data_IF_514537829725
#
_entry.id   IF_514537829725
#
_cell.length_a   1.000
_cell.length_b   1.000
_cell.length_c   1.000
_cell.angle_alpha   90.00
_cell.angle_beta   90.00
_cell.angle_gamma   90.00
#
_symmetry.space_group_name_H-M   'P 1'
#
loop_
_entity.id
_entity.type
_entity.pdbx_description
1 polymer ?
#
# COMPACT_ATOMS: atom_id res chain seq x y z
N UNK A 1 -42.45 0.97 -34.48
CA UNK A 1 -42.17 1.87 -33.37
C UNK A 1 -42.23 1.53 -32.54
N UNK A 2 -42.11 0.23 -31.82
CA UNK A 2 -42.68 -0.13 -30.33
C UNK A 2 -41.92 0.29 -29.25
N UNK A 3 -42.15 0.81 -28.42
CA UNK A 3 -41.87 1.41 -26.85
C UNK A 3 -41.14 0.52 -26.83
N UNK A 4 -39.75 0.48 -26.21
CA UNK A 4 -38.85 -0.33 -25.55
C UNK A 4 -37.93 -0.10 -24.05
N UNK A 5 -38.96 0.96 -23.79
CA UNK A 5 -38.65 2.08 -22.34
C UNK A 5 -40.06 1.34 -21.59
N UNK A 6 -40.22 0.41 -21.30
CA UNK A 6 -40.93 0.12 -19.97
C UNK A 6 -40.15 0.69 -18.27
N UNK A 7 -40.62 1.74 -17.78
CA UNK A 7 -40.08 2.12 -16.62
C UNK A 7 -40.47 0.65 -15.22
N UNK A 8 -39.29 0.17 -14.80
CA UNK A 8 -38.97 -0.49 -14.18
C UNK A 8 -37.87 -1.08 -13.78
N UNK A 9 -37.26 -0.29 -13.50
CA UNK A 9 -36.17 -1.48 -13.21
C UNK A 9 -36.45 -2.08 -11.97
N UNK A 10 -36.82 -3.16 -12.54
CA UNK A 10 -37.34 -4.39 -11.20
C UNK A 10 -35.86 -4.41 -10.42
N UNK A 11 -35.46 -3.77 -9.26
CA UNK A 11 -34.61 -3.95 -8.30
C UNK A 11 -34.76 -5.84 -7.98
N UNK A 12 -33.26 -6.50 -8.76
CA UNK A 12 -33.48 -8.04 -8.56
C UNK A 12 -34.00 -8.39 -7.09
N UNK A 13 -35.03 -9.06 -7.17
CA UNK A 13 -35.55 -9.56 -5.84
C UNK A 13 -34.95 -10.93 -5.47
N UNK A 14 -33.99 -10.33 -4.21
CA UNK A 14 -33.04 -11.88 -3.94
C UNK A 14 -33.78 -12.87 -3.13
N UNK A 15 -33.29 -14.35 -3.50
CA UNK A 15 -33.96 -14.81 -2.43
C UNK A 15 -32.99 -14.67 -1.42
N UNK A 16 -33.54 -15.41 -0.64
CA UNK A 16 -32.98 -14.78 1.14
C UNK A 16 -31.39 -15.87 1.89
N UNK A 17 -31.23 -17.17 0.30
CA UNK A 17 -30.55 -17.75 0.23
C UNK A 17 -28.87 -17.21 -0.87
N UNK A 18 -29.58 -16.53 -1.97
CA UNK A 18 -28.76 -15.63 -2.52
C UNK A 18 -27.92 -14.70 -1.93
N UNK A 19 -28.82 -13.56 -1.00
CA UNK A 19 -28.35 -12.66 -0.51
C UNK A 19 -27.73 -13.30 0.47
N UNK A 20 -27.77 -14.58 1.36
CA UNK A 20 -26.84 -15.00 2.48
C UNK A 20 -25.30 -15.33 1.51
N UNK A 21 -25.52 -15.65 0.28
CA UNK A 21 -24.25 -15.99 -0.50
C UNK A 21 -23.58 -15.02 -0.48
N UNK A 22 -23.94 -13.91 -1.13
CA UNK A 22 -23.83 -12.74 -1.54
C UNK A 22 -22.79 -12.18 -0.39
N UNK A 23 -23.51 -12.12 0.96
CA UNK A 23 -22.65 -11.51 2.08
C UNK A 23 -21.27 -12.52 2.61
N UNK A 24 -21.25 -13.78 2.51
CA UNK A 24 -20.77 -14.41 2.50
C UNK A 24 -19.26 -14.24 1.55
N UNK A 25 -19.71 -14.19 0.12
CA UNK A 25 -18.79 -13.91 -0.98
C UNK A 25 -17.81 -12.58 -0.57
N UNK A 26 -19.08 -11.26 0.01
CA UNK A 26 -17.97 -9.72 0.60
C UNK A 26 -17.31 -10.19 1.44
N UNK A 27 -17.80 -10.53 2.74
CA UNK A 27 -16.82 -11.26 3.79
C UNK A 27 -15.54 -12.02 3.56
N UNK A 28 -15.51 -12.57 2.49
CA UNK A 28 -14.10 -13.52 2.19
C UNK A 28 -13.05 -12.66 1.04
N UNK A 29 -14.22 -11.51 0.51
CA UNK A 29 -13.32 -10.49 -0.67
C UNK A 29 -13.09 -9.53 0.63
N UNK A 30 -13.53 -8.86 1.45
CA UNK A 30 -12.96 -8.15 2.73
C UNK A 30 -11.74 -8.89 3.70
N UNK A 31 -12.08 -9.89 3.73
CA UNK A 31 -10.46 -10.54 4.59
C UNK A 31 -9.75 -10.83 3.86
N UNK A 32 -9.58 -11.05 2.33
CA UNK A 32 -8.41 -10.92 1.33
C UNK A 32 -7.96 -9.45 1.15
N UNK A 33 -9.12 -8.38 1.41
CA UNK A 33 -8.45 -7.57 1.39
C UNK A 33 -7.71 -6.75 2.79
N UNK A 34 -8.04 -7.31 3.54
CA UNK A 34 -7.10 -6.91 4.84
C UNK A 34 -5.63 -7.53 4.66
N UNK A 35 -5.89 -8.99 4.27
CA UNK A 35 -4.68 -9.23 3.92
C UNK A 35 -3.58 -8.59 3.65
N UNK A 36 -4.15 -8.26 1.61
CA UNK A 36 -3.13 -7.65 1.00
C UNK A 36 -3.29 -5.81 1.59
N UNK A 37 -3.43 -5.48 2.35
CA UNK A 37 -3.16 -4.13 2.71
C UNK A 37 -2.18 -4.66 4.25
N UNK A 38 -2.30 -5.59 4.73
CA UNK A 38 -1.47 -5.97 6.10
C UNK A 38 0.38 -6.34 5.09
N UNK A 39 0.07 -6.71 3.44
CA UNK A 39 1.37 -6.88 3.45
C UNK A 39 1.96 -5.95 2.65
N UNK A 40 1.14 -4.87 2.05
CA UNK A 40 1.42 -3.58 1.88
C UNK A 40 2.10 -3.21 2.49
N UNK A 41 1.47 -2.93 4.04
CA UNK A 41 2.19 -1.64 4.95
C UNK A 41 3.87 -2.71 5.19
N UNK A 42 3.74 -4.02 5.23
CA UNK A 42 4.83 -4.19 5.85
C UNK A 42 6.00 -4.26 4.54
N UNK A 43 5.54 -4.00 3.32
CA UNK A 43 6.47 -3.47 1.83
C UNK A 43 6.81 -2.52 2.00
N UNK A 44 5.74 -1.79 2.48
CA UNK A 44 6.08 0.30 2.73
C UNK A 44 7.43 0.24 3.86
N UNK A 45 7.06 -0.74 4.66
CA UNK A 45 8.25 -0.64 6.08
C UNK A 45 9.27 -0.84 6.06
N UNK A 46 9.26 -1.76 4.96
CA UNK A 46 10.73 -2.52 4.44
C UNK A 46 11.43 -1.69 3.09
N UNK A 47 10.59 -0.41 2.88
CA UNK A 47 11.46 -0.18 1.58
C UNK A 47 11.53 0.78 2.81
N UNK A 48 11.08 1.76 3.36
CA UNK A 48 11.26 2.97 4.78
C UNK A 48 13.11 2.40 5.64
N UNK A 49 12.91 0.96 6.32
CA UNK A 49 13.83 0.57 6.28
C UNK A 49 15.44 0.81 5.76
N UNK A 50 15.02 0.24 4.74
CA UNK A 50 16.11 -0.04 3.52
C UNK A 50 16.41 1.08 3.16
N UNK A 51 15.75 1.82 2.74
CA UNK A 51 16.29 3.10 2.44
C UNK A 51 17.05 4.40 3.40
N UNK A 52 16.51 4.15 4.84
CA UNK A 52 17.20 4.85 5.88
C UNK A 52 19.01 3.82 5.67
N UNK A 53 18.75 2.45 5.56
CA UNK A 53 20.32 1.60 6.04
C UNK A 53 20.88 2.51 4.46
N UNK A 54 20.31 2.76 3.26
CA UNK A 54 21.55 3.08 2.57
C UNK A 54 21.55 4.47 2.53
N UNK A 55 20.94 5.52 3.27
CA UNK A 55 21.66 6.72 4.02
C UNK A 55 22.61 6.83 4.60
N UNK A 56 22.35 5.97 5.92
CA UNK A 56 23.16 5.42 7.14
C UNK A 56 24.65 4.99 6.74
N UNK A 57 24.96 4.11 5.33
CA UNK A 57 25.82 4.07 4.51
C UNK A 57 26.56 4.76 3.88
N UNK A 58 25.54 5.98 3.13
CA UNK A 58 26.34 6.92 1.95
C UNK A 58 26.90 7.92 3.14
N UNK A 59 26.55 8.21 4.13
CA UNK A 59 26.88 9.43 5.40
C UNK A 59 28.42 8.58 6.06
N UNK A 60 28.59 7.47 6.03
CA UNK A 60 29.75 6.53 6.50
C UNK A 60 30.92 7.15 5.72
N UNK A 61 30.11 6.78 4.42
CA UNK A 61 31.12 6.67 2.96
C UNK A 61 31.94 7.80 3.13
N UNK A 62 30.70 9.38 2.99
CA UNK A 62 31.16 10.35 3.37
C UNK A 62 32.32 10.97 4.19
N UNK A 63 31.91 10.48 5.37
CA UNK A 63 32.76 10.69 6.45
C UNK A 63 34.17 9.94 6.17
N UNK A 64 34.10 8.88 5.60
CA UNK A 64 35.31 8.13 5.17
C UNK A 64 36.29 9.29 3.95
N UNK A 65 35.40 9.62 3.35
CA UNK A 65 36.05 10.03 2.02
C UNK A 65 36.74 11.22 2.94
N UNK A 66 36.20 12.39 3.72
CA UNK A 66 36.57 13.29 4.35
C UNK A 66 38.08 12.81 4.85
N UNK A 67 38.25 12.00 5.66
CA UNK A 67 38.98 11.62 6.76
C UNK A 67 40.18 11.16 5.75
N UNK A 68 40.06 10.45 4.61
CA UNK A 68 41.08 9.98 2.88
C UNK A 68 41.77 11.67 2.60
N UNK A 69 40.78 12.58 2.09
CA UNK A 69 40.95 13.54 1.82
C UNK A 69 42.24 14.71 2.74
N UNK A 70 41.79 14.55 4.36
CA UNK A 70 42.46 15.36 5.14
C UNK A 70 44.00 14.74 5.33
N UNK A 71 43.97 13.14 5.22
CA UNK A 71 45.02 12.42 5.25
C UNK A 71 46.09 12.39 3.98
N UNK A 72 45.39 13.15 2.86
CA UNK A 72 45.95 12.89 1.56
C UNK A 72 46.76 14.53 1.52
N UNK A 73 46.08 15.28 2.23
CA UNK A 73 46.86 16.64 2.13
C UNK A 73 47.96 16.69 3.55
N UNK A 74 47.49 16.12 4.27
CA UNK A 74 48.55 15.66 5.00
C UNK A 74 50.39 14.96 4.73
N UNK A 75 49.73 14.08 4.05
CA UNK A 75 50.82 13.22 3.68
C UNK A 75 49.89 12.42 2.06
N UNK A 76 50.64 13.14 0.84
CA UNK A 76 50.14 13.19 -0.09
C UNK A 76 51.13 12.07 -1.17
N UNK A 77 49.99 11.36 -1.39
CA UNK A 77 50.01 10.04 -2.10
C UNK A 77 49.24 9.88 -2.89
N UNK A 78 50.02 9.42 -4.54
CA UNK A 78 49.07 8.77 -5.95
C UNK A 78 48.20 7.57 -5.28
N UNK A 79 48.79 6.45 -5.16
CA UNK A 79 47.65 5.71 -4.55
C UNK A 79 46.52 5.90 -3.68
N UNK A 80 47.07 7.11 -2.85
CA UNK A 80 45.63 7.11 -1.39
C UNK A 80 44.69 8.45 -2.63
N UNK A 81 45.39 9.03 -3.22
CA UNK A 81 44.31 10.39 -4.14
C UNK A 81 43.91 9.01 -5.22
N UNK A 82 44.25 7.86 -5.90
CA UNK A 82 43.41 7.11 -6.45
C UNK A 82 42.16 6.46 -5.99
N UNK A 83 42.56 6.64 -4.37
CA UNK A 83 41.16 5.55 -3.96
C UNK A 83 40.58 6.73 -3.98
N UNK A 84 40.73 8.05 -3.06
CA UNK A 84 39.43 9.34 -2.67
C UNK A 84 39.04 9.30 -4.26
N UNK A 85 39.05 9.29 -4.96
CA UNK A 85 38.58 9.30 -6.44
C UNK A 85 38.14 8.46 -6.87
N UNK A 86 37.89 7.48 -6.91
CA UNK A 86 37.00 6.22 -6.88
C UNK A 86 35.70 6.12 -5.45
N UNK A 87 36.46 6.34 -4.56
CA UNK A 87 35.03 6.51 -3.60
C UNK A 87 34.33 7.80 -4.00
N UNK A 88 34.63 8.73 -4.50
CA UNK A 88 33.90 9.84 -4.80
C UNK A 88 33.35 10.11 -6.14
N UNK A 89 33.58 9.31 -6.85
CA UNK A 89 32.97 8.91 -8.13
C UNK A 89 31.89 7.80 -7.86
N UNK A 90 32.05 7.20 -7.21
CA UNK A 90 31.06 6.07 -6.60
C UNK A 90 29.91 6.48 -5.97
N UNK A 91 30.44 7.57 -4.63
CA UNK A 91 29.71 8.19 -3.84
C UNK A 91 28.28 8.91 -4.63
N UNK A 92 28.62 9.87 -5.56
CA UNK A 92 28.19 10.67 -6.82
C UNK A 92 27.13 9.98 -7.67
N UNK A 93 27.78 8.59 -8.39
CA UNK A 93 26.65 7.62 -8.74
C UNK A 93 25.84 7.09 -8.09
N UNK A 94 25.93 7.25 -6.74
CA UNK A 94 25.35 6.38 -5.95
C UNK A 94 23.79 7.40 -5.64
N UNK A 95 24.24 8.57 -5.33
CA UNK A 95 23.36 9.88 -5.04
C UNK A 95 22.90 10.24 -6.53
N UNK A 96 23.12 9.79 -7.67
CA UNK A 96 22.46 10.69 -9.13
C UNK A 96 21.57 9.03 -9.12
N UNK A 97 21.56 7.79 -8.81
CA UNK A 97 20.45 6.99 -8.84
C UNK A 97 19.65 7.26 -7.78
N UNK A 98 19.68 7.68 -6.56
CA UNK A 98 18.96 8.03 -5.77
C UNK A 98 18.16 9.02 -6.12
N UNK A 99 18.23 10.50 -6.46
CA UNK A 99 17.69 11.27 -7.14
C UNK A 99 17.10 11.07 -8.02
N UNK A 100 17.32 10.07 -9.06
CA UNK A 100 16.93 9.34 -10.47
C UNK A 100 15.67 8.59 -10.45
N UNK A 101 15.92 7.85 -9.20
CA UNK A 101 14.52 7.06 -8.66
C UNK A 101 13.97 7.06 -7.73
N UNK A 102 14.12 8.08 -7.08
CA UNK A 102 12.75 9.10 -6.26
C UNK A 102 12.44 8.07 -5.24
N UNK A 103 12.97 7.08 -4.40
CA UNK A 103 12.64 6.20 -3.73
C UNK A 103 11.62 6.39 -2.51
N UNK A 104 12.06 8.03 -1.77
CA UNK A 104 10.82 8.74 -1.30
C UNK A 104 9.73 9.02 -1.40
N UNK A 105 9.58 9.53 -2.85
CA UNK A 105 8.06 9.69 -3.91
C UNK A 105 7.32 8.32 -3.99
N UNK A 106 8.08 7.41 -4.01
CA UNK A 106 7.80 6.10 -4.03
C UNK A 106 7.35 5.61 -2.89
N UNK A 107 7.61 5.58 -1.98
CA UNK A 107 7.29 5.11 -0.66
C UNK A 107 6.18 6.36 -0.08
N UNK A 108 6.28 7.37 -0.04
CA UNK A 108 4.86 8.66 0.05
C UNK A 108 3.94 8.06 -1.05
N UNK A 109 4.07 8.21 -2.02
CA UNK A 109 3.03 7.74 -3.09
C UNK A 109 2.24 6.27 -2.50
N UNK A 110 3.21 5.04 -2.04
CA UNK A 110 2.58 4.18 -1.58
C UNK A 110 1.91 4.21 -0.22
N UNK A 111 2.23 4.86 1.23
CA UNK A 111 1.61 5.21 1.42
C UNK A 111 0.74 6.03 1.81
N UNK A 112 0.24 6.99 0.75
CA UNK A 112 -0.89 8.01 0.62
C UNK A 112 -1.88 6.55 0.12
N UNK A 113 -1.66 5.83 -0.80
CA UNK A 113 -2.59 4.41 -1.31
C UNK A 113 -3.21 3.92 -0.23
N UNK A 114 -2.04 3.36 0.50
CA UNK A 114 -2.53 2.51 1.86
C UNK A 114 -3.55 3.18 2.77
N UNK A 115 -3.38 4.78 2.63
CA UNK A 115 -4.23 5.18 3.63
C UNK A 115 -6.18 5.11 3.07
N UNK A 116 -5.84 5.35 1.94
CA UNK A 116 -7.02 5.62 0.63
C UNK A 116 -8.12 4.24 0.90
N UNK A 117 -6.72 2.97 0.26
CA UNK A 117 -7.21 1.81 0.53
C UNK A 117 -8.09 1.29 2.08
N UNK A 118 -7.37 1.60 3.29
CA UNK A 118 -8.05 1.37 4.32
C UNK A 118 -8.87 2.29 4.45
N UNK A 119 -9.15 3.24 4.50
CA UNK A 119 -10.29 4.45 4.29
C UNK A 119 -11.64 2.94 3.48
N UNK A 120 -10.95 3.17 2.50
CA UNK A 120 -12.24 2.75 1.47
C UNK A 120 -12.63 0.87 1.84
N UNK A 121 -11.70 0.40 2.82
CA UNK A 121 -12.37 -0.94 3.27
C UNK A 121 -13.08 -0.84 3.99
N UNK A 122 -12.72 -0.03 5.31
CA UNK A 122 -13.29 0.40 6.39
C UNK A 122 -15.05 0.79 6.35
N UNK A 123 -14.92 1.52 5.02
CA UNK A 123 -16.01 2.20 4.31
C UNK A 123 -16.86 0.80 4.09
N UNK A 124 -16.30 0.03 2.85
CA UNK A 124 -17.34 -1.36 3.00
C UNK A 124 -17.75 -2.41 3.70
N UNK A 125 -16.61 -2.34 5.01
CA UNK A 125 -17.38 -2.98 6.08
C UNK A 125 -18.26 -2.25 6.39
N UNK A 126 -18.12 -1.41 6.87
CA UNK A 126 -19.27 -0.66 7.32
C UNK A 126 -20.82 -0.82 6.83
N UNK A 127 -20.43 -0.78 4.94
CA UNK A 127 -21.92 -1.00 4.19
C UNK A 127 -22.44 -2.33 4.24
N UNK A 128 -21.62 -3.35 4.34
CA UNK A 128 -21.82 -4.60 4.67
C UNK A 128 -22.11 -5.11 5.98
N UNK A 129 -21.87 -4.66 6.81
CA UNK A 129 -22.33 -4.91 8.22
C UNK A 129 -24.16 -4.33 8.60
N UNK A 130 -24.26 -3.17 7.98
CA UNK A 130 -25.60 -2.47 7.38
C UNK A 130 -26.75 -3.62 6.86
N UNK A 131 -25.97 -3.64 5.67
CA UNK A 131 -27.03 -4.88 5.25
C UNK A 131 -27.13 -6.44 5.64
N UNK A 132 -25.71 -6.85 6.30
CA UNK A 132 -26.54 -7.93 6.98
C UNK A 132 -27.48 -7.70 8.07
N UNK A 133 -27.35 -6.93 9.33
CA UNK A 133 -28.60 -6.52 9.69
C UNK A 133 -29.42 -6.36 9.31
N UNK A 134 -29.82 -5.78 7.70
CA UNK A 134 -31.27 -5.65 7.10
C UNK A 134 -31.43 -7.04 6.73
N UNK A 135 -30.94 -7.76 6.44
CA UNK A 135 -30.91 -8.90 5.74
C UNK A 135 -31.66 -10.01 6.81
N UNK A 136 -31.11 -9.52 8.35
CA UNK A 136 -31.49 -10.40 9.80
C UNK A 136 -33.45 -9.47 9.73
N UNK A 137 -33.13 -8.76 9.23
CA UNK A 137 -34.53 -8.00 9.90
C UNK A 137 -35.65 -8.41 8.83
N UNK A 138 -35.37 -8.62 7.14
CA UNK A 138 -36.09 -9.01 6.44
C UNK A 138 -36.38 -10.69 6.74
N UNK A 139 -35.86 -11.30 7.62
CA UNK A 139 -35.66 -12.89 7.50
C UNK A 139 -36.59 -13.19 8.95
N UNK A 140 -36.69 -12.36 9.73
CA UNK A 140 -36.98 -12.35 11.16
C UNK A 140 -38.62 -12.06 10.73
N UNK A 141 -38.89 -10.86 9.90
CA UNK A 141 -40.52 -10.72 9.58
C UNK A 141 -40.80 -11.50 8.61
N UNK A 142 -40.17 -11.87 7.69
CA UNK A 142 -40.67 -12.91 7.10
C UNK A 142 -41.34 -14.73 8.00
N UNK A 143 -40.47 -14.53 8.98
CA UNK A 143 -40.85 -15.76 10.23
C UNK A 143 -41.91 -15.54 10.66
N UNK A 144 -42.55 -14.50 10.99
CA UNK A 144 -43.15 -13.78 11.82
C UNK A 144 -44.83 -13.57 10.77
N UNK A 145 -44.73 -13.86 9.60
CA UNK A 145 -46.20 -13.35 8.62
C UNK A 145 -46.80 -14.61 7.85
N UNK A 146 -46.05 -15.83 8.05
CA UNK A 146 -46.09 -16.99 7.67
C UNK A 146 -46.97 -17.80 8.77
N UNK A 147 -48.39 -18.00 9.13
CA UNK A 147 -49.07 -18.76 9.97
C UNK A 147 -48.36 -20.27 9.71
N UNK A 148 -48.51 -20.73 10.77
CA UNK A 148 -48.08 -22.24 10.69
C UNK A 148 -49.69 -23.12 10.27
#
# INVERSE_FOLDING_TARGET
>A
MSNFFGKDVQRPVYTAKQLQNEIVLAKAGINEAHQALMRLKQDIDNRCQKLQEIYEFLDQKQALLEQLIARNQSQPSPYLAGRIQKLQKALEERLANIETTQPEKVITDLSANYETLKSELARKEALLNNSELAALYEIELDMVIKPR
#
